data_IF_221643659856
#
_entry.id   IF_221643659856
#
_cell.length_a   1.000
_cell.length_b   1.000
_cell.length_c   1.000
_cell.angle_alpha   90.00
_cell.angle_beta   90.00
_cell.angle_gamma   90.00
#
_symmetry.space_group_name_H-M   'P 1'
#
loop_
_entity.id
_entity.type
_entity.pdbx_description
1 polymer ?
#
# COMPACT_ATOMS: atom_id res chain seq x y z
N UNK A 1 10.40 -21.17 1.08
CA UNK A 1 9.77 -20.29 2.08
C UNK A 1 10.06 -18.60 1.50
N UNK A 2 8.69 -17.81 2.17
CA UNK A 2 8.59 -16.85 1.35
C UNK A 2 9.05 -16.07 2.96
N UNK A 3 9.88 -15.20 2.33
CA UNK A 3 10.53 -13.60 3.10
C UNK A 3 9.72 -12.70 3.40
N UNK A 4 8.91 -11.86 3.97
CA UNK A 4 8.78 -10.73 4.15
C UNK A 4 9.05 -9.53 5.04
N UNK A 5 10.07 -8.89 4.43
CA UNK A 5 10.59 -7.98 5.40
C UNK A 5 9.45 -6.65 5.97
N UNK A 6 9.46 -6.27 6.75
CA UNK A 6 8.94 -4.98 7.38
C UNK A 6 9.14 -3.52 6.86
N UNK A 7 8.39 -2.57 7.03
CA UNK A 7 9.41 -1.33 6.75
C UNK A 7 8.49 -0.24 8.04
N UNK A 8 9.08 0.25 8.42
CA UNK A 8 8.50 0.89 9.78
C UNK A 8 8.19 2.72 8.98
N UNK A 9 7.21 3.09 9.86
CA UNK A 9 6.42 4.45 9.40
C UNK A 9 7.87 5.43 9.49
N UNK A 10 8.91 5.69 10.36
CA UNK A 10 9.95 6.53 9.98
C UNK A 10 10.64 6.32 8.48
N UNK A 11 11.17 4.80 8.61
CA UNK A 11 11.66 4.80 6.99
C UNK A 11 10.51 4.76 6.00
N UNK A 12 9.31 4.55 6.18
CA UNK A 12 8.47 4.97 4.80
C UNK A 12 8.43 6.51 4.68
N UNK A 13 8.41 6.86 5.64
CA UNK A 13 8.40 8.33 5.99
C UNK A 13 9.13 9.06 4.72
N UNK A 14 10.47 8.74 4.94
CA UNK A 14 11.79 8.77 3.71
C UNK A 14 11.70 8.73 3.12
N UNK A 15 11.41 7.36 2.62
CA UNK A 15 11.23 6.84 1.03
C UNK A 15 10.67 8.26 0.26
N UNK A 16 9.07 8.27 0.48
CA UNK A 16 8.31 9.12 0.30
C UNK A 16 9.14 10.49 -0.12
N UNK A 17 9.65 11.06 1.53
CA UNK A 17 10.20 12.23 1.19
C UNK A 17 10.91 12.59 0.12
N UNK A 18 11.79 11.43 -0.12
CA UNK A 18 13.21 11.89 -0.78
C UNK A 18 13.05 11.21 -2.35
N UNK A 19 11.46 10.92 -2.78
CA UNK A 19 10.73 9.95 -3.91
C UNK A 19 11.69 9.45 -4.42
N UNK A 20 12.32 8.11 -3.59
CA UNK A 20 12.41 7.19 -4.09
C UNK A 20 12.09 6.06 -4.59
N UNK A 21 12.36 5.24 -5.79
CA UNK A 21 12.05 4.07 -6.60
C UNK A 21 11.22 3.12 -6.13
N UNK A 22 10.23 3.41 -5.81
CA UNK A 22 9.17 1.95 -4.98
C UNK A 22 7.58 2.51 -5.60
N UNK A 23 7.38 1.03 -5.45
CA UNK A 23 5.87 1.51 -5.73
C UNK A 23 5.09 1.18 -3.99
N UNK A 24 3.84 2.36 -3.76
CA UNK A 24 3.67 1.59 -2.77
C UNK A 24 1.77 0.87 -3.05
N UNK A 25 1.39 0.33 -1.96
CA UNK A 25 0.53 -0.32 -2.59
C UNK A 25 -0.48 -0.35 -1.22
N UNK A 26 -1.84 -0.09 -1.51
CA UNK A 26 -2.92 -0.33 -0.59
C UNK A 26 -3.60 -1.51 -0.91
N UNK A 27 -4.13 -2.98 0.21
CA UNK A 27 -4.71 -4.03 0.26
C UNK A 27 -6.08 -3.62 0.72
N UNK A 28 -6.79 -3.15 -0.24
CA UNK A 28 -8.03 -2.57 0.86
C UNK A 28 -8.92 -2.80 -0.31
N UNK A 29 -10.37 -2.64 0.23
CA UNK A 29 -11.20 -2.50 -0.74
C UNK A 29 -10.99 -0.83 -1.49
N UNK A 30 -11.84 -0.95 -2.77
CA UNK A 30 -11.27 0.21 -3.46
C UNK A 30 -12.15 1.72 -2.63
N UNK A 31 -13.48 1.44 -2.43
CA UNK A 31 -13.73 2.19 -1.54
C UNK A 31 -13.10 3.14 -0.37
N UNK A 32 -12.26 1.87 -0.16
CA UNK A 32 -11.50 2.61 1.24
C UNK A 32 -10.00 3.56 0.32
N UNK A 33 -9.81 3.09 -0.05
CA UNK A 33 -9.09 3.80 -0.90
C UNK A 33 -9.18 5.15 -1.52
N UNK A 34 -9.81 4.91 -1.90
CA UNK A 34 -10.78 6.55 -2.96
C UNK A 34 -11.42 7.49 -1.79
N UNK A 35 -11.59 7.32 -0.30
CA UNK A 35 -11.37 7.67 0.82
C UNK A 35 -10.33 8.91 1.16
N UNK A 36 -9.38 8.02 1.48
CA UNK A 36 -7.74 8.14 1.55
C UNK A 36 -6.82 7.30 1.66
N UNK A 37 -5.84 7.70 1.06
CA UNK A 37 -4.35 6.50 1.34
C UNK A 37 -3.05 7.65 0.94
N UNK A 38 -2.23 6.49 1.21
CA UNK A 38 -0.83 7.15 0.97
C UNK A 38 -0.47 7.87 -0.06
N UNK A 39 0.32 8.78 0.26
CA UNK A 39 0.93 9.91 -1.24
C UNK A 39 1.72 8.31 -2.30
N UNK A 40 1.07 9.03 -3.64
CA UNK A 40 1.33 8.12 -4.81
C UNK A 40 1.23 6.47 -4.11
N UNK A 41 0.21 6.18 -3.14
CA UNK A 41 0.07 4.66 -3.54
C UNK A 41 -1.43 4.22 -4.42
N UNK A 42 -0.86 2.84 -5.16
CA UNK A 42 -2.02 2.12 -5.99
C UNK A 42 -3.12 1.32 -5.26
N UNK A 43 -3.85 0.92 -5.27
CA UNK A 43 -4.98 0.20 -4.69
C UNK A 43 -4.46 -1.02 -5.40
N UNK A 44 -4.38 -2.35 -4.15
CA UNK A 44 -4.79 -3.73 -4.84
C UNK A 44 -6.05 -4.19 -4.15
N UNK A 45 -7.02 -4.28 -4.18
CA UNK A 45 -8.66 -4.92 -3.54
C UNK A 45 -7.79 -6.87 -2.80
N UNK A 46 -7.96 -6.91 -1.62
CA UNK A 46 -7.85 -8.14 -0.88
C UNK A 46 -7.73 -9.25 -1.85
N UNK A 47 -9.07 -9.43 -2.04
CA UNK A 47 -9.30 -10.80 -2.96
C UNK A 47 -8.65 -10.24 -4.45
N UNK A 48 -8.31 -9.65 -5.17
CA UNK A 48 -8.26 -9.38 -6.37
C UNK A 48 -6.05 -9.47 -6.82
N UNK A 49 -5.52 -9.48 -5.41
CA UNK A 49 -4.11 -9.36 -5.31
C UNK A 49 -3.34 -9.98 -7.11
N UNK A 50 -3.48 -11.45 -6.88
CA UNK A 50 -2.83 -11.98 -7.95
C UNK A 50 -3.21 -11.46 -9.23
N UNK A 51 -4.33 -11.44 -9.32
CA UNK A 51 -5.00 -10.82 -10.82
C UNK A 51 -4.50 -9.64 -10.85
N UNK A 52 -4.11 -8.43 -10.36
CA UNK A 52 -4.49 -7.33 -10.78
C UNK A 52 -2.90 -6.68 -10.74
N UNK A 53 -2.11 -7.56 -9.25
CA UNK A 53 -0.58 -7.08 -9.97
C UNK A 53 0.17 -7.93 -10.89
N UNK A 54 -0.61 -8.53 -11.76
CA UNK A 54 0.07 -8.94 -13.32
C UNK A 54 0.25 -7.56 -14.02
N UNK A 55 -1.03 -6.58 -13.73
CA UNK A 55 -1.12 -5.79 -14.51
C UNK A 55 -0.57 -4.84 -14.00
N UNK A 56 -0.48 -3.99 -12.55
CA UNK A 56 -0.04 -2.88 -11.99
C UNK A 56 0.98 -3.04 -11.05
N UNK A 57 2.05 -4.30 -11.32
CA UNK A 57 3.14 -4.58 -10.48
C UNK A 57 3.57 -5.39 -11.63
N UNK A 58 4.60 -4.51 -12.74
CA UNK A 58 5.10 -5.49 -13.74
C UNK A 58 6.26 -5.90 -13.60
N UNK A 59 7.07 -5.12 -12.94
CA UNK A 59 8.32 -5.49 -12.19
C UNK A 59 8.83 -5.75 -11.27
N UNK A 60 8.70 -7.48 -11.42
CA UNK A 60 9.03 -7.74 -10.00
C UNK A 60 10.03 -7.66 -9.37
N UNK A 61 11.29 -6.93 -10.20
CA UNK A 61 12.23 -6.73 -8.81
C UNK A 61 12.06 -5.28 -8.20
N UNK A 62 11.14 -4.61 -8.69
CA UNK A 62 11.19 -3.18 -7.93
C UNK A 62 10.51 -3.45 -6.33
N UNK A 63 10.72 -2.17 -5.37
CA UNK A 63 10.64 -2.46 -4.81
C UNK A 63 9.24 -2.25 -4.32
N UNK A 64 8.41 -2.86 -3.58
CA UNK A 64 7.01 -2.63 -3.36
C UNK A 64 7.18 -3.07 -1.96
N UNK A 65 6.38 -1.84 -1.11
CA UNK A 65 5.69 -1.73 0.12
C UNK A 65 4.37 -1.84 0.26
N UNK A 66 3.49 -2.70 0.63
CA UNK A 66 2.12 -2.87 1.08
C UNK A 66 1.70 -3.03 2.45
N UNK A 67 0.32 -1.95 2.57
CA UNK A 67 -0.13 -1.95 3.50
C UNK A 67 -1.50 -1.94 3.96
N UNK A 68 -2.23 -2.32 4.51
CA UNK A 68 -3.61 -2.26 5.12
C UNK A 68 -4.23 -1.20 5.94
N UNK A 69 -5.32 -1.33 6.82
CA UNK A 69 -5.95 -0.91 7.52
C UNK A 69 -5.06 -0.06 9.00
N UNK A 70 -4.28 -1.59 9.53
CA UNK A 70 -3.51 -1.34 10.54
C UNK A 70 -3.19 -2.78 11.07
N UNK A 71 -2.17 -2.40 12.39
CA UNK A 71 -1.46 -3.89 12.95
C UNK A 71 -2.48 -5.04 13.29
N UNK A 72 -4.07 -4.83 13.73
CA UNK A 72 -4.98 -6.03 13.86
C UNK A 72 -5.24 -6.71 12.35
N UNK A 73 -5.18 -5.89 11.33
CA UNK A 73 -5.55 -6.36 9.79
C UNK A 73 -4.60 -7.05 9.45
N UNK A 74 -4.53 -8.40 8.85
CA UNK A 74 -3.47 -8.50 8.05
C UNK A 74 -3.66 -8.57 6.40
N UNK A 75 -4.68 -8.18 5.89
CA UNK A 75 -4.36 -8.44 4.18
C UNK A 75 -3.26 -8.13 3.65
N UNK A 76 -2.12 -7.13 3.72
CA UNK A 76 -1.00 -6.49 3.79
C UNK A 76 0.13 -7.51 3.69
N UNK A 77 -0.15 -8.55 4.42
CA UNK A 77 0.74 -9.40 5.25
C UNK A 77 0.51 -10.81 4.37
N UNK A 78 -0.41 -10.96 4.05
CA UNK A 78 -1.05 -11.75 3.15
C UNK A 78 -0.62 -12.02 1.36
N UNK A 79 -0.99 -10.46 1.21
CA UNK A 79 -0.72 -9.95 0.00
C UNK A 79 0.49 -10.37 -0.57
N UNK A 80 1.81 -9.68 0.80
CA UNK A 80 3.09 -9.20 0.19
C UNK A 80 3.20 -11.17 0.24
N UNK A 81 3.04 -12.25 0.90
CA UNK A 81 3.16 -13.45 0.85
C UNK A 81 3.47 -14.05 -0.52
N UNK A 82 2.03 -13.64 -1.22
CA UNK A 82 1.61 -14.14 -2.57
C UNK A 82 2.23 -13.54 -3.78
N UNK A 83 2.65 -12.49 -3.11
CA UNK A 83 3.75 -11.52 -4.67
C UNK A 83 5.13 -12.06 -4.61
N UNK A 84 5.88 -12.50 -2.91
CA UNK A 84 6.83 -13.06 -2.73
C UNK A 84 6.79 -14.42 -3.45
N UNK A 85 5.62 -15.30 -3.70
CA UNK A 85 5.37 -16.58 -4.18
C UNK A 85 5.44 -16.38 -5.50
N UNK A 86 5.26 -15.33 -6.07
CA UNK A 86 4.90 -15.25 -7.36
C UNK A 86 5.78 -14.87 -8.18
N UNK A 87 7.18 -14.60 -7.60
CA UNK A 87 8.26 -14.34 -7.75
C UNK A 87 9.31 -12.74 -7.50
N UNK A 88 7.68 -12.08 -7.04
CA UNK A 88 8.74 -10.33 -5.96
C UNK A 88 9.51 -10.63 -5.40
N UNK A 89 10.79 -9.89 -5.48
CA UNK A 89 11.96 -10.31 -4.75
C UNK A 89 12.00 -9.12 -3.86
N UNK A 90 11.39 -7.71 -3.50
CA UNK A 90 11.85 -6.96 -3.26
C UNK A 90 10.16 -6.58 -2.24
N UNK A 91 9.96 -7.31 -1.63
CA UNK A 91 8.88 -7.02 -0.44
C UNK A 91 8.72 -6.74 0.57
N UNK A 92 8.06 -5.77 1.05
CA UNK A 92 7.95 -5.42 1.95
C UNK A 92 6.75 -5.00 2.76
N UNK A 93 6.47 -5.19 3.83
CA UNK A 93 5.00 -4.47 4.76
C UNK A 93 5.22 -4.04 5.62
N UNK A 94 3.99 -2.66 5.47
CA UNK A 94 4.18 -1.60 6.69
C UNK A 94 3.03 -2.01 7.26
N UNK A 95 3.52 -2.81 8.38
CA UNK A 95 2.27 -3.45 9.67
C UNK A 95 1.16 -2.14 10.26
N UNK A 96 2.42 -1.72 10.61
CA UNK A 96 1.36 -0.40 11.11
C UNK A 96 -0.05 0.17 10.61
N UNK A 97 0.32 0.18 9.24
CA UNK A 97 -0.92 0.43 7.97
C UNK A 97 -1.59 1.45 7.99
N UNK A 98 -2.40 2.32 7.83
CA UNK A 98 -3.15 3.18 7.15
C UNK A 98 -3.53 4.19 8.38
N UNK A 99 -3.71 3.61 9.35
CA UNK A 99 -4.39 4.09 10.86
C UNK A 99 -3.05 4.84 11.39
N UNK A 100 -2.23 3.80 11.63
CA UNK A 100 -0.90 4.68 12.27
C UNK A 100 -0.28 5.59 11.65
N UNK A 101 -0.97 5.95 10.22
CA UNK A 101 -0.01 7.04 9.48
C UNK A 101 -0.57 8.28 9.60
N UNK A 102 -2.24 7.98 9.69
CA UNK A 102 -3.36 9.57 10.06
C UNK A 102 -3.17 9.37 11.40
N UNK A 103 -2.93 8.74 12.08
CA UNK A 103 -2.65 9.02 13.73
C UNK A 103 -1.83 9.78 13.64
N UNK A 104 -0.54 9.86 13.44
CA UNK A 104 0.63 10.30 12.90
C UNK A 104 0.67 11.97 12.40
N UNK A 105 -0.79 12.05 11.97
CA UNK A 105 -0.76 13.52 10.86
C UNK A 105 0.23 13.47 10.01
N UNK A 106 0.34 12.23 9.26
CA UNK A 106 1.12 12.32 8.34
C UNK A 106 0.17 12.85 7.05
N UNK A 107 0.71 12.94 5.75
CA UNK A 107 -0.23 13.86 4.58
C UNK A 107 -0.66 12.41 3.71
N UNK A 108 -2.10 12.90 3.40
CA UNK A 108 -2.57 11.38 2.78
C UNK A 108 -3.24 12.31 1.45
N UNK A 109 -3.70 11.25 0.51
CA UNK A 109 -4.31 11.84 -0.85
C UNK A 109 -5.80 10.99 -0.90
N UNK A 110 -6.99 11.81 -1.55
CA UNK A 110 -8.02 11.61 -1.83
C UNK A 110 -8.61 10.93 -2.94
N UNK A 111 -9.16 10.40 -3.74
CA UNK A 111 -9.88 10.55 -4.76
C UNK A 111 -11.47 10.76 -4.89
N UNK A 112 -11.72 11.33 -4.01
CA UNK A 112 -13.18 11.85 -3.61
C UNK A 112 -13.53 12.79 -4.86
N UNK A 113 -14.33 12.23 -5.68
CA UNK A 113 -14.57 13.24 -6.64
C UNK A 113 -15.28 14.56 -6.09
N UNK A 114 -16.40 13.47 -5.30
CA UNK A 114 -17.46 14.43 -4.66
C UNK A 114 -16.69 15.63 -3.88
N UNK A 115 -15.88 15.30 -3.60
CA UNK A 115 -15.53 16.49 -2.86
C UNK A 115 -15.39 17.86 -4.16
N UNK A 116 -16.11 17.20 -4.61
CA UNK A 116 -16.95 18.44 -5.34
C UNK A 116 -18.14 18.97 -5.11
N UNK A 117 -17.91 18.44 -4.59
CA UNK A 117 -18.57 18.79 -4.45
C UNK A 117 -18.97 19.70 -4.51
N UNK A 118 -19.36 19.34 -4.16
CA UNK A 118 -19.58 20.05 -4.33
C UNK A 118 -20.13 20.99 -3.92
N UNK A 119 -20.63 20.99 -4.49
CA UNK A 119 -20.82 20.98 -4.29
C UNK A 119 -21.09 22.02 -3.92
N UNK A 120 -21.31 22.20 -4.20
CA UNK A 120 -21.57 23.21 -4.24
C UNK A 120 -21.73 23.79 -3.92
#
# INVERSE_FOLDING_TARGET
MTNVDTISRDELTEKIARHDKFRLVEVMPEEAYHQAHLPGAINLPPEQVARLAFKRLRDRDAEIVLYSEGSNSHPSEEAARELAERGYTHVRDYAEGKQDWIDSGLPIESDRVESETETE
#
